data_IF_073801525975
#
_entry.id   IF_073801525975
#
_cell.length_a   1.000
_cell.length_b   1.000
_cell.length_c   1.000
_cell.angle_alpha   90.00
_cell.angle_beta   90.00
_cell.angle_gamma   90.00
#
_symmetry.space_group_name_H-M   'P 1'
#
loop_
_entity.id
_entity.type
_entity.pdbx_description
1 polymer ?
#
# COMPACT_ATOMS: atom_id res chain seq x y z
N UNK A 1 -11.32 1.60 -35.58
CA UNK A 1 -10.03 0.68 -34.24
C UNK A 1 -9.64 1.67 -33.46
N UNK A 2 -9.98 1.45 -31.95
CA UNK A 2 -9.77 2.04 -31.44
C UNK A 2 -8.07 1.92 -30.62
N UNK A 3 -7.46 3.43 -30.29
CA UNK A 3 -5.80 2.64 -29.84
C UNK A 3 -5.94 1.70 -28.81
N UNK A 4 -6.40 1.52 -28.26
CA UNK A 4 -6.60 0.24 -27.47
C UNK A 4 -6.55 -1.52 -28.02
N UNK A 5 -6.43 -1.32 -29.68
CA UNK A 5 -6.35 -2.39 -29.99
C UNK A 5 -5.13 -2.40 -31.09
N UNK A 6 -4.47 -1.59 -30.79
CA UNK A 6 -3.10 -1.38 -31.08
C UNK A 6 -1.44 -1.30 -30.62
N UNK A 7 -2.27 -0.93 -29.05
CA UNK A 7 -1.20 -1.01 -28.14
C UNK A 7 0.20 0.06 -28.51
N UNK A 8 0.27 0.52 -29.66
CA UNK A 8 1.35 1.78 -29.61
C UNK A 8 1.32 3.17 -29.11
N UNK A 9 2.33 3.65 -29.08
CA UNK A 9 2.42 4.88 -28.38
C UNK A 9 1.86 6.21 -29.37
N UNK A 10 2.20 6.16 -31.18
CA UNK A 10 1.72 6.84 -31.67
C UNK A 10 0.66 6.86 -32.02
N UNK A 11 -0.19 5.91 -32.00
CA UNK A 11 -1.68 5.23 -32.04
C UNK A 11 -2.50 6.45 -30.77
N UNK A 12 -1.69 6.23 -29.77
CA UNK A 12 -2.61 6.78 -28.52
C UNK A 12 -2.41 8.58 -28.57
N UNK A 13 -1.65 8.77 -29.08
CA UNK A 13 -1.19 10.87 -29.46
C UNK A 13 -2.09 10.65 -30.21
N UNK A 14 -2.33 10.23 -31.82
CA UNK A 14 -3.32 10.62 -32.44
C UNK A 14 -4.62 10.64 -31.95
N UNK A 15 -5.07 10.05 -31.01
CA UNK A 15 -6.30 10.03 -30.12
C UNK A 15 -6.47 10.64 -29.70
N UNK A 16 -5.44 11.53 -28.60
CA UNK A 16 -5.48 12.48 -27.29
C UNK A 16 -5.76 14.13 -28.33
N UNK A 17 -5.56 13.27 -29.49
CA UNK A 17 -5.10 14.95 -30.77
C UNK A 17 -6.69 15.40 -31.20
N UNK A 18 -7.40 13.86 -31.36
CA UNK A 18 -8.45 13.93 -31.98
C UNK A 18 -9.83 14.28 -31.06
N UNK A 19 -9.25 13.74 -29.71
CA UNK A 19 -10.27 13.96 -28.47
C UNK A 19 -10.74 15.13 -28.41
N UNK A 20 -9.18 15.88 -27.98
CA UNK A 20 -9.33 17.18 -27.60
C UNK A 20 -9.95 17.97 -28.73
N UNK A 21 -9.72 18.13 -30.18
CA UNK A 21 -10.55 18.70 -30.86
C UNK A 21 -12.02 18.42 -31.05
N UNK A 22 -12.28 17.47 -30.42
CA UNK A 22 -13.72 16.72 -30.51
C UNK A 22 -14.11 17.95 -29.07
N UNK A 23 -13.82 17.94 -28.34
CA UNK A 23 -13.96 18.44 -26.99
C UNK A 23 -14.60 19.48 -27.51
N UNK A 24 -13.62 20.31 -27.91
CA UNK A 24 -13.67 21.93 -28.61
C UNK A 24 -15.12 22.27 -29.07
N UNK A 25 -15.16 21.06 -30.12
CA UNK A 25 -16.60 20.98 -30.54
C UNK A 25 -17.48 20.60 -29.96
N UNK A 26 -17.76 19.83 -28.94
CA UNK A 26 -18.61 19.17 -27.99
C UNK A 26 -18.19 18.77 -26.91
N UNK A 27 -18.58 20.45 -25.82
CA UNK A 27 -17.84 20.74 -24.77
C UNK A 27 -18.17 20.19 -23.39
N UNK A 28 -19.46 19.65 -23.57
CA UNK A 28 -20.55 18.67 -23.04
C UNK A 28 -19.98 17.13 -22.85
N UNK A 29 -19.41 16.55 -24.03
CA UNK A 29 -19.67 15.25 -24.06
C UNK A 29 -18.31 14.21 -23.04
N UNK A 30 -19.13 14.12 -22.06
CA UNK A 30 -18.48 13.05 -21.30
C UNK A 30 -18.21 11.52 -21.41
N UNK A 31 -18.83 11.35 -22.41
CA UNK A 31 -17.89 9.98 -23.09
C UNK A 31 -16.63 10.17 -23.74
N UNK A 32 -16.33 11.53 -24.61
CA UNK A 32 -15.17 11.88 -24.66
C UNK A 32 -14.37 12.21 -24.00
N UNK A 33 -14.27 12.93 -23.22
CA UNK A 33 -13.69 13.40 -21.78
C UNK A 33 -13.26 11.86 -20.99
N UNK A 34 -14.33 10.89 -21.09
CA UNK A 34 -13.78 9.55 -19.80
C UNK A 34 -12.73 8.90 -20.58
N UNK A 35 -12.94 8.50 -21.87
CA UNK A 35 -11.68 8.37 -22.77
C UNK A 35 -10.41 9.26 -23.26
N UNK A 36 -10.44 10.15 -22.95
CA UNK A 36 -9.68 11.32 -23.39
C UNK A 36 -8.59 10.90 -21.43
N UNK A 37 -9.38 10.79 -20.77
CA UNK A 37 -9.25 10.98 -19.06
C UNK A 37 -8.01 9.17 -19.15
N UNK A 38 -8.73 8.25 -19.64
CA UNK A 38 -7.81 6.85 -20.13
C UNK A 38 -6.85 6.72 -20.70
N UNK A 39 -7.04 7.85 -22.07
CA UNK A 39 -6.00 7.68 -23.12
C UNK A 39 -4.84 8.72 -22.51
N UNK A 40 -4.64 9.33 -22.06
CA UNK A 40 -3.40 9.92 -21.03
C UNK A 40 -3.31 9.86 -19.54
N UNK A 41 -3.64 8.54 -19.03
CA UNK A 41 -3.34 7.67 -18.08
C UNK A 41 -1.99 6.67 -18.57
N UNK A 42 -2.74 6.20 -19.89
CA UNK A 42 -2.09 5.13 -20.86
C UNK A 42 -0.81 6.00 -21.45
N UNK A 43 -0.67 7.19 -21.47
CA UNK A 43 0.04 7.70 -22.37
C UNK A 43 1.43 8.60 -20.79
N UNK A 44 0.87 8.23 -19.60
CA UNK A 44 2.05 8.91 -18.56
C UNK A 44 1.53 10.06 -18.25
N UNK A 45 0.40 10.75 -18.93
CA UNK A 45 0.07 12.14 -18.93
C UNK A 45 -0.76 12.29 -17.68
N UNK A 46 -0.46 11.94 -16.42
CA UNK A 46 -1.17 11.65 -15.29
C UNK A 46 -1.95 13.20 -14.53
N UNK A 47 -1.22 14.21 -14.93
CA UNK A 47 -2.11 15.54 -14.02
C UNK A 47 -3.08 15.89 -15.58
N UNK A 48 -2.83 15.89 -16.55
CA UNK A 48 -3.91 15.59 -17.89
C UNK A 48 -5.01 14.87 -17.66
N UNK A 49 -4.62 13.51 -17.16
CA UNK A 49 -6.00 12.47 -16.80
C UNK A 49 -6.41 12.86 -15.42
N UNK A 50 -5.91 13.95 -14.25
CA UNK A 50 -6.64 13.77 -12.73
C UNK A 50 -7.60 15.28 -13.35
N UNK A 51 -7.34 16.36 -14.49
CA UNK A 51 -7.67 17.35 -14.38
C UNK A 51 -9.07 17.30 -15.33
N UNK A 52 -9.39 15.63 -16.51
CA UNK A 52 -10.33 15.22 -17.34
C UNK A 52 -11.25 14.51 -16.29
N UNK A 53 -10.39 13.73 -14.95
CA UNK A 53 -11.58 13.18 -13.96
C UNK A 53 -11.80 13.85 -13.13
N UNK A 54 -11.67 15.20 -12.80
CA UNK A 54 -11.98 16.39 -11.90
C UNK A 54 -13.58 16.96 -12.68
N UNK A 55 -13.02 17.38 -13.88
CA UNK A 55 -14.32 17.52 -14.79
C UNK A 55 -15.59 16.76 -14.42
N UNK A 56 -15.07 15.51 -15.04
CA UNK A 56 -16.66 14.28 -15.09
C UNK A 56 -16.90 14.44 -13.26
N UNK A 57 -16.19 14.66 -12.16
CA UNK A 57 -16.51 14.38 -10.62
C UNK A 57 -17.05 15.80 -10.49
N UNK A 58 -17.12 16.16 -10.73
CA UNK A 58 -17.80 17.62 -10.47
C UNK A 58 -19.00 17.74 -11.61
N UNK A 59 -19.20 16.97 -12.30
CA UNK A 59 -20.31 16.88 -13.28
C UNK A 59 -21.21 15.31 -13.03
N UNK A 60 -20.74 14.67 -12.07
CA UNK A 60 -20.99 13.39 -12.00
C UNK A 60 -22.36 13.11 -12.18
N UNK A 61 -23.47 13.80 -11.29
CA UNK A 61 -25.32 13.71 -11.29
C UNK A 61 -25.90 13.45 -13.12
N UNK A 62 -24.71 14.07 -14.30
CA UNK A 62 -25.30 14.11 -15.04
C UNK A 62 -24.79 12.95 -16.47
N UNK A 63 -23.95 11.87 -15.92
CA UNK A 63 -23.27 11.10 -16.76
C UNK A 63 -23.02 9.90 -16.09
N UNK A 64 -22.86 8.55 -16.50
CA UNK A 64 -22.26 7.27 -15.53
C UNK A 64 -21.13 7.16 -14.71
N UNK A 65 -19.75 7.94 -15.85
CA UNK A 65 -18.77 8.22 -15.58
C UNK A 65 -17.97 8.45 -14.48
N UNK A 66 -19.10 9.17 -13.39
CA UNK A 66 -18.58 9.36 -11.98
C UNK A 66 -17.58 9.10 -11.10
N UNK A 67 -18.45 7.38 -10.64
CA UNK A 67 -17.80 6.10 -10.37
C UNK A 67 -16.72 6.13 -10.39
N UNK A 68 -16.44 5.64 -12.13
CA UNK A 68 -14.86 5.39 -12.42
C UNK A 68 -13.83 6.76 -12.58
N UNK A 69 -14.39 7.98 -12.48
CA UNK A 69 -13.40 9.13 -12.55
C UNK A 69 -12.98 9.18 -11.27
N UNK A 70 -13.76 8.98 -10.20
CA UNK A 70 -13.14 8.53 -8.88
C UNK A 70 -12.17 7.87 -8.45
N UNK A 71 -11.73 6.93 -9.21
CA UNK A 71 -11.12 5.49 -8.99
C UNK A 71 -9.57 5.95 -10.29
N UNK A 72 -10.09 6.41 -11.51
CA UNK A 72 -9.05 6.78 -12.06
C UNK A 72 -8.35 7.87 -11.58
N UNK A 73 -9.18 8.75 -10.87
CA UNK A 73 -7.76 9.66 -10.08
C UNK A 73 -7.05 9.41 -8.99
N UNK A 74 -7.30 8.49 -8.39
CA UNK A 74 -6.92 7.71 -7.28
C UNK A 74 -5.68 7.41 -7.54
N UNK A 75 -5.91 6.09 -9.01
CA UNK A 75 -4.69 5.41 -9.48
C UNK A 75 -3.80 6.81 -10.56
N UNK A 76 -4.06 8.16 -11.02
CA UNK A 76 -3.21 8.43 -11.62
C UNK A 76 -2.78 9.22 -10.85
N UNK A 77 -3.00 10.26 -9.42
CA UNK A 77 -1.95 10.78 -8.32
C UNK A 77 -1.01 10.16 -8.04
N UNK A 78 -1.98 8.66 -7.74
CA UNK A 78 -1.09 7.32 -6.90
C UNK A 78 0.31 7.29 -8.33
N UNK A 79 0.33 6.74 -9.17
CA UNK A 79 1.00 6.48 -10.68
C UNK A 79 2.35 7.94 -10.35
N UNK A 80 1.35 9.59 -10.70
CA UNK A 80 2.28 10.28 -10.44
C UNK A 80 3.48 10.26 -9.41
N UNK A 81 3.45 10.60 -8.16
CA UNK A 81 4.02 9.89 -7.13
C UNK A 81 4.90 9.03 -7.14
N UNK A 82 4.49 7.59 -7.89
CA UNK A 82 5.34 6.87 -8.23
C UNK A 82 5.80 7.00 -8.83
N UNK A 83 6.28 7.84 -10.33
CA UNK A 83 6.84 8.04 -11.74
C UNK A 83 7.90 9.33 -10.66
N UNK A 84 7.19 10.17 -10.11
CA UNK A 84 7.95 11.57 -10.15
C UNK A 84 8.96 11.65 -8.71
N UNK A 85 8.75 10.79 -7.36
CA UNK A 85 8.72 11.05 -6.86
C UNK A 85 9.45 9.19 -6.45
N UNK A 86 8.89 8.25 -6.73
CA UNK A 86 9.88 6.91 -6.42
C UNK A 86 8.34 5.72 -5.58
N UNK A 87 7.85 6.71 -5.09
CA UNK A 87 6.40 6.14 -4.14
C UNK A 87 5.47 7.36 -3.20
N UNK A 88 4.61 6.68 -3.16
CA UNK A 88 3.76 7.23 -2.17
C UNK A 88 4.21 7.15 -0.19
N UNK A 89 5.53 6.17 -0.26
CA UNK A 89 6.38 5.92 0.86
C UNK A 89 7.89 6.32 0.69
N UNK A 90 8.00 7.44 -0.36
CA UNK A 90 9.42 8.72 -0.56
C UNK A 90 9.33 9.49 -0.17
N UNK A 91 10.10 10.35 0.89
CA UNK A 91 9.99 11.62 1.13
C UNK A 91 10.89 12.20 -1.06
N UNK A 92 10.18 13.15 -1.03
CA UNK A 92 11.09 13.51 -2.74
C UNK A 92 12.15 14.42 -1.85
N UNK A 93 13.35 13.78 -3.16
CA UNK A 93 14.91 14.34 -2.77
C UNK A 93 14.56 15.93 -2.81
N UNK A 94 14.96 16.89 -1.79
CA UNK A 94 15.06 18.63 -1.87
C UNK A 94 13.26 18.96 -1.05
N UNK A 95 12.74 17.73 -0.81
CA UNK A 95 11.66 18.41 0.11
C UNK A 95 11.84 19.40 0.83
N UNK A 96 10.76 20.54 0.69
CA UNK A 96 10.55 21.76 1.41
C UNK A 96 10.53 21.48 2.98
N UNK A 97 11.10 21.95 4.10
CA UNK A 97 10.94 21.93 5.18
C UNK A 97 9.93 23.43 5.60
N UNK A 98 8.68 22.34 6.26
CA UNK A 98 7.76 23.42 6.63
C UNK A 98 7.58 24.11 7.86
N UNK A 99 8.40 23.33 8.71
CA UNK A 99 8.27 23.24 10.06
C UNK A 99 9.18 22.40 11.02
N UNK A 100 9.60 22.80 12.08
CA UNK A 100 10.65 21.85 12.95
C UNK A 100 9.76 22.07 13.92
N UNK A 101 9.53 20.89 14.90
CA UNK A 101 9.20 20.88 15.93
C UNK A 101 9.88 20.47 16.85
N UNK A 102 9.68 20.53 18.55
CA UNK A 102 10.04 19.74 19.41
C UNK A 102 9.32 18.25 20.03
N UNK A 103 9.80 17.34 19.97
CA UNK A 103 9.35 16.43 20.61
C UNK A 103 8.70 16.24 22.35
N UNK A 104 7.88 15.27 22.71
CA UNK A 104 7.27 15.79 24.03
C UNK A 104 8.22 15.68 24.96
N UNK A 105 9.88 14.50 25.04
CA UNK A 105 10.85 14.46 25.71
C UNK A 105 11.56 15.50 25.43
N UNK A 106 11.28 16.73 24.88
CA UNK A 106 12.05 17.93 25.09
C UNK A 106 13.59 17.96 24.05
N UNK A 107 13.56 17.01 23.69
CA UNK A 107 14.88 16.66 23.02
C UNK A 107 14.52 16.17 21.30
N UNK A 108 13.91 15.85 20.98
CA UNK A 108 13.70 15.00 19.76
C UNK A 108 13.16 16.29 18.97
N UNK A 109 14.08 16.70 17.76
CA UNK A 109 14.09 17.28 16.39
C UNK A 109 13.02 16.52 15.74
N UNK A 110 11.97 16.88 15.29
CA UNK A 110 10.71 16.43 14.25
C UNK A 110 10.68 17.32 13.31
N UNK A 111 10.43 17.34 11.55
CA UNK A 111 11.03 18.38 10.87
C UNK A 111 9.87 17.57 10.14
N UNK A 112 9.07 18.36 9.64
CA UNK A 112 7.65 18.54 9.20
C UNK A 112 7.59 18.89 7.39
N UNK A 113 7.79 18.05 6.21
CA UNK A 113 7.99 18.80 5.42
C UNK A 113 6.67 19.03 4.47
N UNK A 114 6.85 20.06 3.68
CA UNK A 114 5.70 20.28 2.89
C UNK A 114 5.19 19.15 2.03
N UNK A 115 3.98 19.09 1.96
CA UNK A 115 3.14 18.49 0.64
C UNK A 115 2.89 19.35 -0.69
N UNK A 116 3.48 18.59 -1.77
CA UNK A 116 3.23 19.33 -2.53
C UNK A 116 2.02 19.23 -2.95
N UNK A 117 1.68 20.05 -4.64
CA UNK A 117 0.29 20.10 -4.83
C UNK A 117 -0.09 18.13 -5.14
N UNK A 118 0.83 17.29 -5.71
CA UNK A 118 0.81 15.94 -6.14
C UNK A 118 0.06 15.40 -4.80
N UNK A 119 1.17 15.51 -4.09
CA UNK A 119 0.86 14.81 -2.77
C UNK A 119 -0.48 14.93 -2.22
N UNK A 120 -0.88 16.53 -2.20
CA UNK A 120 -2.39 17.20 -1.54
C UNK A 120 -3.42 16.50 -2.93
N UNK A 121 -3.52 16.28 -3.97
CA UNK A 121 -4.01 15.28 -5.35
C UNK A 121 -4.55 14.39 -4.80
N UNK A 122 -3.60 13.56 -4.41
CA UNK A 122 -3.69 12.11 -4.15
C UNK A 122 -4.69 12.32 -2.73
N UNK A 123 -4.09 12.42 -2.19
CA UNK A 123 -4.79 12.65 -0.50
C UNK A 123 -6.69 13.57 -1.00
N UNK A 124 -6.49 14.73 -1.34
CA UNK A 124 -7.98 14.27 -1.64
C UNK A 124 -9.11 13.46 -2.79
N UNK A 125 -8.24 13.43 -3.86
CA UNK A 125 -9.07 12.06 -4.72
C UNK A 125 -9.03 10.45 -4.21
N UNK A 126 -8.45 10.54 -2.96
CA UNK A 126 -8.59 9.15 -1.46
C UNK A 126 -9.71 9.70 -1.04
N UNK A 127 -10.02 10.63 0.03
CA UNK A 127 -10.60 11.41 0.37
C UNK A 127 -12.00 11.62 -0.10
N UNK A 128 -11.96 11.74 -1.75
CA UNK A 128 -13.71 11.93 -2.09
C UNK A 128 -14.07 10.71 -2.63
N UNK A 129 -12.93 9.57 -3.24
CA UNK A 129 -13.49 8.37 -2.84
C UNK A 129 -14.18 7.20 -1.64
N UNK A 130 -13.40 7.82 -0.76
CA UNK A 130 -13.87 6.95 0.55
C UNK A 130 -15.30 7.61 1.16
N UNK A 131 -15.25 8.85 0.85
CA UNK A 131 -16.65 9.67 1.47
C UNK A 131 -17.93 8.72 0.28
N UNK A 132 -17.62 8.67 -0.86
CA UNK A 132 -18.22 8.54 -1.77
C UNK A 132 -18.74 6.86 -1.52
N UNK A 133 -20.30 6.97 -2.00
CA UNK A 133 -21.27 5.61 -1.84
C UNK A 133 -21.46 5.79 -3.46
N UNK A 134 -20.30 4.33 -4.33
CA UNK A 134 -20.68 3.91 -4.94
C UNK A 134 -21.87 2.87 -5.44
N UNK A 135 -22.21 2.94 -6.52
CA UNK A 135 -23.63 2.42 -6.80
C UNK A 135 -23.13 1.36 -7.84
N UNK A 136 -24.38 0.14 -8.22
CA UNK A 136 -23.84 -0.60 -9.42
C UNK A 136 -23.99 0.36 -10.43
N UNK A 137 -23.56 0.40 -11.44
CA UNK A 137 -23.78 1.22 -12.35
C UNK A 137 -24.86 0.42 -14.03
N UNK A 138 -25.13 1.16 -14.77
CA UNK A 138 -25.86 0.55 -15.39
C UNK A 138 -24.95 -0.20 -16.57
N UNK A 139 -23.32 0.24 -16.36
CA UNK A 139 -22.24 -0.09 -17.11
C UNK A 139 -21.93 -1.53 -16.59
N UNK A 140 -21.78 -2.54 -17.70
CA UNK A 140 -21.81 -4.00 -17.45
C UNK A 140 -20.56 -4.59 -17.41
N UNK A 141 -19.30 -4.08 -17.76
CA UNK A 141 -17.52 -3.95 -18.22
C UNK A 141 -16.71 -3.84 -16.72
N UNK A 142 -17.26 -3.04 -16.06
CA UNK A 142 -16.62 -2.60 -14.65
C UNK A 142 -17.56 -2.19 -13.57
N UNK A 143 -17.23 -3.18 -12.15
CA UNK A 143 -18.17 -2.78 -11.27
C UNK A 143 -16.77 -2.03 -10.21
N UNK A 144 -17.38 -0.62 -9.97
CA UNK A 144 -16.70 0.10 -9.26
C UNK A 144 -16.71 0.07 -7.80
N UNK A 145 -18.12 -0.55 -7.34
CA UNK A 145 -18.76 -0.95 -5.99
C UNK A 145 -17.65 -1.84 -5.89
N UNK A 146 -17.84 -3.31 -6.47
CA UNK A 146 -17.02 -4.34 -6.04
C UNK A 146 -15.14 -3.80 -5.79
N UNK A 147 -14.90 -3.45 -6.74
CA UNK A 147 -13.40 -2.76 -6.88
C UNK A 147 -13.33 -1.76 -5.71
N UNK A 148 -13.95 -0.73 -5.05
CA UNK A 148 -14.31 -0.21 -4.00
C UNK A 148 -14.20 -0.79 -2.76
N UNK A 149 -14.96 -1.58 -2.87
CA UNK A 149 -15.27 -2.65 -1.79
C UNK A 149 -13.71 -3.14 -0.82
N UNK A 150 -13.56 -4.15 -2.53
CA UNK A 150 -12.05 -4.34 -2.17
C UNK A 150 -10.78 -3.61 -1.54
N UNK A 151 -10.56 -2.67 -2.52
CA UNK A 151 -9.36 -1.22 -2.36
C UNK A 151 -9.74 -0.71 -1.02
N UNK A 152 -10.91 -0.32 -0.32
CA UNK A 152 -11.26 0.66 0.59
C UNK A 152 -10.33 0.65 1.58
N UNK A 153 -10.09 -0.27 2.47
CA UNK A 153 -8.20 -0.36 2.94
C UNK A 153 -7.12 -0.01 2.24
N UNK A 154 -7.10 -0.43 1.27
CA UNK A 154 -5.77 -0.02 0.64
C UNK A 154 -5.71 1.63 0.15
N UNK A 155 -6.90 2.13 -0.36
CA UNK A 155 -7.01 4.17 -0.15
C UNK A 155 -6.80 4.27 0.94
N UNK A 156 -7.99 3.97 2.63
CA UNK A 156 -7.49 4.51 3.45
C UNK A 156 -6.18 4.75 3.65
N UNK A 157 -5.16 3.84 3.60
CA UNK A 157 -3.76 3.48 3.70
C UNK A 157 -2.84 4.75 3.03
N UNK A 158 -3.22 4.95 1.48
CA UNK A 158 -2.24 5.24 0.72
C UNK A 158 -2.25 6.90 1.45
N UNK A 159 -3.55 7.92 1.63
CA UNK A 159 -3.59 9.22 2.48
C UNK A 159 -2.88 8.94 3.24
N UNK A 160 -2.65 8.00 4.44
CA UNK A 160 -2.30 8.46 5.78
C UNK A 160 -0.91 8.09 5.76
N UNK A 161 -0.31 7.28 4.65
CA UNK A 161 1.14 6.94 4.51
C UNK A 161 1.84 8.37 3.67
N UNK A 162 1.23 8.72 2.92
CA UNK A 162 1.95 10.30 2.09
C UNK A 162 1.82 11.45 3.42
N UNK A 163 1.03 11.14 4.51
CA UNK A 163 1.22 12.14 5.44
C UNK A 163 2.25 11.68 6.67
N UNK A 164 2.06 10.06 6.54
CA UNK A 164 3.28 9.70 8.02
C UNK A 164 4.30 10.22 7.26
N UNK A 165 4.70 10.04 6.02
CA UNK A 165 6.13 9.88 5.01
C UNK A 165 6.86 11.47 5.06
N UNK A 166 5.76 12.51 5.10
CA UNK A 166 5.74 13.84 5.27
C UNK A 166 5.69 14.00 6.25
N UNK A 167 6.10 13.27 7.93
CA UNK A 167 6.27 13.33 9.06
C UNK A 167 4.82 14.10 10.09
N UNK A 168 4.29 14.39 8.76
CA UNK A 168 2.56 14.95 9.99
C UNK A 168 1.78 14.05 10.37
N UNK A 169 2.22 13.53 11.23
CA UNK A 169 1.82 12.46 12.39
C UNK A 169 0.96 12.83 13.12
N UNK A 170 0.62 13.81 13.88
CA UNK A 170 -0.84 14.62 13.99
C UNK A 170 -2.00 14.04 12.86
N UNK A 171 -1.76 14.28 12.12
CA UNK A 171 -2.56 13.68 10.69
C UNK A 171 -2.50 12.86 10.28
N UNK A 172 -1.73 12.23 10.54
CA UNK A 172 -1.74 10.30 9.87
C UNK A 172 -2.21 9.62 10.86
N UNK A 173 -2.17 9.70 12.38
CA UNK A 173 -2.62 8.54 13.27
C UNK A 173 -3.78 8.29 13.29
N UNK A 174 -4.99 9.32 13.10
CA UNK A 174 -6.63 9.23 13.14
C UNK A 174 -6.67 8.18 11.79
N UNK A 175 -5.91 8.82 10.58
CA UNK A 175 -6.50 7.77 9.55
C UNK A 175 -6.07 6.61 9.84
N UNK A 176 -4.64 6.01 9.95
CA UNK A 176 -4.17 5.05 9.99
C UNK A 176 -4.65 4.01 11.38
N UNK A 177 -5.48 4.57 12.30
CA UNK A 177 -6.38 4.26 13.49
C UNK A 177 -7.85 3.84 13.25
N UNK A 178 -8.15 4.26 11.66
CA UNK A 178 -9.48 4.20 11.46
C UNK A 178 -9.90 3.07 10.55
N UNK A 179 -8.25 2.68 10.00
CA UNK A 179 -8.13 1.21 9.34
C UNK A 179 -8.36 0.04 10.30
N UNK A 180 -7.57 0.20 11.25
CA UNK A 180 -7.56 -0.76 12.18
C UNK A 180 -9.63 -0.59 12.63
N UNK A 181 -10.09 0.26 12.97
CA UNK A 181 -11.26 0.17 13.33
C UNK A 181 -11.88 -0.23 11.70
N UNK A 182 -12.21 -0.43 10.86
CA UNK A 182 -13.02 -0.39 9.60
C UNK A 182 -12.57 -2.08 9.33
N UNK A 183 -11.22 -2.56 9.42
CA UNK A 183 -10.53 -3.97 8.75
C UNK A 183 -9.70 -4.40 9.44
N UNK A 184 -9.97 -4.77 10.62
CA UNK A 184 -9.20 -5.80 11.85
C UNK A 184 -8.49 -6.43 10.99
N UNK A 185 -8.61 -7.09 10.44
CA UNK A 185 -7.86 -8.19 10.41
C UNK A 185 -7.42 -8.17 8.70
N UNK A 186 -7.52 -6.99 8.08
CA UNK A 186 -7.10 -6.56 6.47
C UNK A 186 -4.89 -6.31 7.02
N UNK A 187 -4.39 -6.38 5.97
CA UNK A 187 -2.84 -6.47 5.87
C UNK A 187 -2.73 -4.87 5.79
N UNK A 188 -3.38 -4.20 5.76
CA UNK A 188 -3.37 -2.53 5.68
C UNK A 188 -3.37 -2.26 7.31
N UNK A 189 -4.06 -3.06 8.11
CA UNK A 189 -4.27 -2.81 9.02
C UNK A 189 -3.26 -3.00 10.04
N UNK A 190 -2.57 -4.14 9.99
CA UNK A 190 -1.28 -4.19 10.13
C UNK A 190 -0.26 -3.97 9.95
N UNK A 191 0.09 -2.99 8.91
CA UNK A 191 1.04 -2.16 8.50
C UNK A 191 0.76 -1.08 9.26
N UNK A 192 -0.82 -0.42 9.25
CA UNK A 192 -0.95 0.52 10.03
C UNK A 192 -0.49 0.85 11.51
N UNK A 193 -0.74 -0.38 11.64
CA UNK A 193 -0.23 -0.65 14.06
C UNK A 193 1.28 -0.08 14.16
N UNK A 194 1.98 -0.45 12.59
CA UNK A 194 3.24 -0.22 13.06
C UNK A 194 3.96 1.13 12.40
N UNK A 195 3.34 1.82 11.93
CA UNK A 195 3.27 3.35 11.61
C UNK A 195 3.29 3.96 12.85
N UNK A 196 2.03 3.69 13.54
CA UNK A 196 1.54 4.45 14.60
C UNK A 196 2.50 4.59 15.91
N UNK A 197 3.27 3.03 15.95
CA UNK A 197 4.20 3.05 17.30
C UNK A 197 5.50 3.52 17.05
N UNK A 198 5.92 3.57 15.25
CA UNK A 198 6.90 4.01 14.69
C UNK A 198 6.81 5.77 14.59
N UNK A 199 5.82 6.29 14.80
CA UNK A 199 5.32 7.91 14.62
C UNK A 199 5.65 8.38 15.98
N UNK A 200 5.26 7.76 17.30
CA UNK A 200 5.58 7.92 17.98
C UNK A 200 6.98 8.35 18.64
N UNK A 201 7.55 6.98 18.26
CA UNK A 201 8.95 7.01 18.16
C UNK A 201 9.62 7.82 17.82
N UNK A 202 9.25 8.53 16.38
CA UNK A 202 10.12 9.61 15.73
C UNK A 202 10.04 10.43 16.04
N UNK A 203 8.85 10.89 16.94
CA UNK A 203 8.42 12.62 17.86
C UNK A 203 9.02 11.83 19.21
N UNK A 204 10.26 10.97 19.74
CA UNK A 204 10.40 10.62 21.13
C UNK A 204 9.37 10.87 22.18
N UNK A 205 7.73 10.48 21.93
CA UNK A 205 6.97 10.03 22.59
C UNK A 205 7.24 8.56 22.75
N UNK A 206 7.84 7.95 23.74
CA UNK A 206 7.82 6.57 24.22
C UNK A 206 6.68 6.13 25.31
N UNK A 207 6.18 7.00 25.98
CA UNK A 207 4.66 6.91 27.07
C UNK A 207 3.98 6.80 25.49
N UNK A 208 3.34 7.48 24.66
CA UNK A 208 2.34 7.14 23.93
C UNK A 208 2.59 5.76 23.14
N UNK A 209 4.04 5.75 22.18
CA UNK A 209 4.31 4.44 21.35
C UNK A 209 3.75 3.27 22.42
N UNK A 210 4.23 3.03 23.57
CA UNK A 210 3.97 2.08 24.34
C UNK A 210 2.28 2.18 24.73
N UNK A 211 1.96 2.98 25.21
CA UNK A 211 0.00 3.08 25.66
C UNK A 211 -0.31 2.69 24.19
N UNK A 212 0.15 3.04 22.61
CA UNK A 212 -0.47 2.53 21.51
C UNK A 212 0.06 0.92 21.65
N UNK A 213 1.07 0.86 21.63
CA UNK A 213 1.05 -0.87 21.49
C UNK A 213 0.57 -1.76 22.58
N UNK A 214 -0.31 -1.56 24.10
CA UNK A 214 -0.85 -1.58 24.72
C UNK A 214 -2.37 -2.01 24.45
N UNK A 215 -2.85 -0.85 24.08
CA UNK A 215 -4.37 -0.80 23.46
C UNK A 215 -4.51 -1.82 22.37
N UNK A 216 -3.56 -2.01 21.72
CA UNK A 216 -3.71 -2.76 20.24
C UNK A 216 -3.57 -4.30 20.20
N UNK A 217 -2.58 -4.42 21.42
CA UNK A 217 -2.92 -5.95 22.10
C UNK A 217 -4.06 -6.42 23.06
N UNK A 218 -4.59 -5.55 23.80
CA UNK A 218 -5.84 -5.84 23.93
C UNK A 218 -7.20 -5.76 23.13
N UNK A 219 -6.98 -5.12 22.10
CA UNK A 219 -7.99 -5.19 20.97
C UNK A 219 -7.70 -6.39 19.83
N UNK A 220 -6.57 -7.26 20.29
CA UNK A 220 -5.90 -8.32 18.75
C UNK A 220 -6.81 -9.49 19.82
N UNK A 221 -7.46 -9.87 20.41
CA UNK A 221 -7.73 -11.39 20.96
C UNK A 221 -8.09 -12.39 19.65
N UNK A 222 -8.11 -11.94 18.93
CA UNK A 222 -8.28 -13.05 18.05
C UNK A 222 -7.11 -13.33 17.12
N UNK A 223 -6.37 -12.85 17.65
CA UNK A 223 -4.89 -12.68 16.45
C UNK A 223 -3.56 -12.54 17.24
N UNK A 224 -3.28 -13.71 17.54
CA UNK A 224 -1.93 -13.75 18.68
C UNK A 224 -1.05 -13.67 18.24
N UNK A 225 -0.57 -14.69 17.05
CA UNK A 225 0.67 -13.91 16.23
C UNK A 225 1.43 -12.24 16.31
N UNK A 226 0.04 -11.44 15.32
CA UNK A 226 -0.21 -10.41 15.14
C UNK A 226 0.09 -8.92 16.71
N UNK A 227 -0.70 -9.85 17.69
CA UNK A 227 -0.61 -9.52 19.43
C UNK A 227 1.15 -9.29 19.24
N UNK A 228 2.01 -10.97 19.21
CA UNK A 228 3.05 -10.88 20.02
C UNK A 228 4.22 -10.35 18.94
N UNK A 229 3.60 -10.05 17.76
CA UNK A 229 4.67 -9.18 17.02
C UNK A 229 4.67 -7.80 17.70
N UNK A 230 3.86 -7.36 18.18
CA UNK A 230 3.87 -5.54 18.60
C UNK A 230 3.92 -6.00 19.98
N UNK A 231 4.20 -6.94 20.90
CA UNK A 231 4.70 -6.95 21.79
C UNK A 231 6.39 -7.42 21.72
N UNK A 232 6.96 -7.93 21.06
CA UNK A 232 8.56 -8.17 20.53
C UNK A 232 8.95 -6.29 19.99
N UNK A 233 8.08 -5.48 19.01
CA UNK A 233 8.51 -4.55 18.56
C UNK A 233 8.84 -3.48 20.02
N UNK A 234 7.23 -3.76 20.93
CA UNK A 234 7.59 -2.68 21.75
C UNK A 234 8.38 -2.40 23.12
N UNK A 235 8.53 -4.05 22.95
CA UNK A 235 9.71 -4.00 24.29
C UNK A 235 11.18 -4.15 23.73
N UNK A 236 11.14 -4.46 22.21
CA UNK A 236 12.33 -3.32 21.69
C UNK A 236 12.68 -1.75 21.57
N UNK A 237 11.34 -1.62 21.57
CA UNK A 237 11.48 0.00 21.63
C UNK A 237 11.96 0.60 23.27
N UNK A 238 11.42 -0.17 23.91
CA UNK A 238 11.70 0.02 25.66
C UNK A 238 13.02 -0.09 26.24
N UNK A 239 13.87 -1.40 25.31
CA UNK A 239 15.16 -1.74 25.47
C UNK A 239 16.10 -0.12 25.65
N UNK A 240 15.62 -0.12 24.05
CA UNK A 240 16.70 1.18 23.13
C UNK A 240 16.74 2.33 23.67
N UNK A 241 15.44 2.84 24.70
CA UNK A 241 15.72 3.71 25.63
C UNK A 241 16.17 3.74 26.93
N UNK A 242 16.91 2.49 27.38
CA UNK A 242 17.16 2.45 28.63
C UNK A 242 16.10 2.66 30.09
N UNK A 243 15.20 2.24 29.73
CA UNK A 243 14.11 2.30 30.81
C UNK A 243 14.37 1.41 31.87
N UNK A 244 14.82 2.00 32.89
CA UNK A 244 15.22 0.83 33.96
C UNK A 244 14.25 -0.50 34.78
N UNK A 245 14.61 -1.23 35.08
CA UNK A 245 13.77 -2.23 35.30
C UNK A 245 12.79 -1.71 37.08
N UNK A 246 11.85 -1.42 36.88
CA UNK A 246 10.85 -1.32 38.05
C UNK A 246 10.10 0.49 37.86
N UNK A 247 10.16 0.88 36.81
CA UNK A 247 9.16 2.17 36.23
C UNK A 247 7.93 1.24 36.19
N UNK A 248 6.84 2.00 36.14
CA UNK A 248 5.60 1.72 36.14
C UNK A 248 5.22 1.11 35.10
N UNK A 249 6.14 1.01 33.99
CA UNK A 249 6.07 0.27 32.89
C UNK A 249 6.48 -1.04 32.31
N UNK A 250 7.32 -1.74 33.43
CA UNK A 250 7.92 -3.26 33.83
C UNK A 250 6.56 -3.65 34.88
N UNK A 251 5.91 -2.83 35.39
CA UNK A 251 4.72 -3.57 35.83
C UNK A 251 3.25 -3.61 35.00
N UNK A 252 3.20 -2.77 33.95
CA UNK A 252 2.11 -2.94 33.26
C UNK A 252 2.66 -3.91 31.98
N UNK A 253 3.96 -4.47 31.75
CA UNK A 253 4.40 -5.48 31.11
C UNK A 253 4.04 -6.52 31.46
N UNK A 254 4.42 -6.40 32.95
CA UNK A 254 4.01 -7.86 33.48
C UNK A 254 2.70 -8.04 33.74
N UNK A 255 1.82 -7.23 33.62
CA UNK A 255 0.71 -7.42 34.09
C UNK A 255 -0.31 -7.88 32.53
N UNK A 256 0.25 -7.74 31.99
CA UNK A 256 0.10 -8.05 30.44
C UNK A 256 0.87 -9.64 30.17
N UNK A 257 1.91 -9.85 30.08
CA UNK A 257 2.32 -10.96 30.88
C UNK A 257 1.27 -12.05 31.64
N UNK A 258 0.69 -11.47 33.10
CA UNK A 258 0.14 -11.82 33.99
C UNK A 258 -1.40 -12.26 33.38
N UNK A 259 -1.49 -11.88 32.16
CA UNK A 259 -2.72 -12.14 31.83
C UNK A 259 -3.28 -13.61 31.55
N UNK A 260 -3.87 -14.59 32.38
CA UNK A 260 -3.98 -15.77 32.19
C UNK A 260 -3.98 -17.02 30.71
N UNK A 261 -4.15 -15.90 29.95
CA UNK A 261 -4.55 -16.60 28.46
C UNK A 261 -3.25 -16.44 27.85
N UNK A 262 -2.09 -16.03 28.15
CA UNK A 262 -0.40 -16.50 27.40
C UNK A 262 0.54 -17.41 27.89
N UNK A 263 0.49 -17.45 29.07
CA UNK A 263 1.06 -18.80 29.64
C UNK A 263 1.31 -20.14 29.05
N UNK A 264 0.33 -20.85 28.58
CA UNK A 264 -0.16 -21.69 27.40
C UNK A 264 0.29 -21.84 26.71
N UNK A 265 0.97 -20.50 25.94
CA UNK A 265 1.52 -20.39 24.38
C UNK A 265 2.74 -21.27 24.93
N UNK A 266 3.31 -22.34 24.94
CA UNK A 266 4.04 -22.86 24.51
C UNK A 266 5.06 -22.77 23.27
N UNK A 267 5.78 -22.15 23.19
CA UNK A 267 6.79 -22.37 21.35
C UNK A 267 7.19 -23.40 21.37
N UNK A 268 6.45 -24.57 21.01
CA UNK A 268 6.90 -25.24 20.03
C UNK A 268 7.72 -25.02 18.50
N UNK A 269 9.19 -24.92 18.53
CA UNK A 269 9.88 -24.05 17.63
C UNK A 269 9.48 -24.42 16.35
N UNK A 270 8.52 -25.78 15.70
CA UNK A 270 8.14 -26.65 14.79
C UNK A 270 6.72 -25.77 14.76
N UNK A 271 6.06 -25.37 15.46
CA UNK A 271 4.86 -24.42 15.21
C UNK A 271 4.77 -23.85 13.93
N UNK A 272 5.73 -22.50 13.73
CA UNK A 272 6.00 -21.79 12.77
C UNK A 272 5.67 -22.25 11.50
N UNK A 273 5.52 -23.12 11.14
CA UNK A 273 5.27 -23.57 9.37
C UNK A 273 3.51 -24.24 9.80
N UNK A 274 2.85 -23.97 10.42
CA UNK A 274 1.43 -24.73 10.26
C UNK A 274 0.72 -23.83 10.01
N UNK A 275 0.37 -22.35 9.60
CA UNK A 275 -0.67 -21.75 9.67
C UNK A 275 -0.57 -20.25 8.51
N UNK A 276 -0.29 -20.88 6.96
CA UNK A 276 -1.20 -20.26 5.99
C UNK A 276 -0.51 -21.23 5.12
N UNK A 277 -1.56 -22.12 4.44
CA UNK A 277 -0.78 -23.03 2.80
C UNK A 277 -1.26 -22.68 2.14
N UNK A 278 -2.06 -21.12 1.88
CA UNK A 278 -2.41 -20.49 0.90
C UNK A 278 -2.44 -19.16 1.33
N UNK A 279 -1.79 -18.34 -0.06
CA UNK A 279 -2.28 -16.69 -0.15
C UNK A 279 -2.72 -15.95 -1.03
N UNK A 280 -3.78 -15.08 -0.83
CA UNK A 280 -4.17 -14.21 -2.44
C UNK A 280 -3.14 -14.03 -3.17
N UNK A 281 -3.35 -14.02 -4.80
CA UNK A 281 -2.31 -14.12 -5.46
C UNK A 281 -3.23 -13.17 -6.47
N UNK A 282 -2.45 -12.72 -7.98
CA UNK A 282 -3.19 -11.59 -8.37
C UNK A 282 -4.50 -12.14 -9.38
N UNK A 283 -4.89 -13.51 -9.85
CA UNK A 283 -6.16 -13.54 -9.71
C UNK A 283 -7.14 -14.77 -9.53
N UNK A 284 -5.67 -15.74 -8.61
CA UNK A 284 -6.44 -16.79 -7.49
C UNK A 284 -5.64 -17.10 -6.05
N UNK A 285 -5.88 -17.47 -5.19
CA UNK A 285 -5.43 -18.19 -4.30
C UNK A 285 -4.22 -18.81 -4.61
N UNK A 286 -2.49 -18.42 -4.50
CA UNK A 286 -1.44 -19.61 -4.13
C UNK A 286 -1.72 -20.51 -2.98
N UNK A 287 -1.03 -21.37 -3.52
CA UNK A 287 -1.56 -22.55 -1.97
C UNK A 287 0.04 -23.33 -2.11
N UNK A 288 0.52 -24.07 -1.41
CA UNK A 288 1.47 -25.50 -1.61
C UNK A 288 1.29 -26.22 -2.38
N UNK A 289 2.11 -26.52 -2.87
CA UNK A 289 1.86 -27.83 -4.31
C UNK A 289 1.41 -26.72 -5.54
N UNK A 290 1.63 -25.53 -5.41
CA UNK A 290 1.25 -24.74 -6.43
C UNK A 290 2.33 -24.70 -7.58
N UNK A 291 1.82 -25.21 -8.54
CA UNK A 291 3.26 -25.09 -9.60
C UNK A 291 3.23 -23.35 -10.61
N UNK A 292 3.78 -22.91 -10.56
CA UNK A 292 4.31 -21.58 -11.00
C UNK A 292 5.48 -21.66 -11.74
N UNK A 293 5.30 -22.05 -13.32
CA UNK A 293 6.26 -22.13 -14.19
C UNK A 293 7.33 -23.59 -13.41
N UNK A 294 8.23 -23.18 -13.94
CA UNK A 294 9.73 -24.40 -13.16
C UNK A 294 9.57 -24.86 -11.47
N UNK A 295 9.01 -23.94 -10.86
CA UNK A 295 9.16 -23.33 -9.19
C UNK A 295 7.87 -24.25 -9.13
N UNK A 296 7.85 -24.80 -7.76
CA UNK A 296 6.69 -25.68 -7.03
C UNK A 296 6.44 -24.71 -5.51
N UNK A 297 5.83 -24.19 -5.36
CA UNK A 297 5.91 -23.68 -3.79
C UNK A 297 5.55 -24.81 -2.92
N UNK A 298 6.60 -23.97 -1.90
CA UNK A 298 6.60 -25.01 -0.49
C UNK A 298 5.90 -24.98 0.13
N UNK A 299 5.83 -23.37 0.64
CA UNK A 299 5.20 -22.52 2.05
C UNK A 299 5.27 -21.38 1.99
N UNK A 300 4.14 -20.56 2.57
CA UNK A 300 4.26 -18.64 2.84
C UNK A 300 5.44 -18.41 3.34
N UNK A 301 6.03 -17.59 3.22
CA UNK A 301 7.21 -16.65 3.75
C UNK A 301 7.26 -15.55 4.39
N UNK A 302 6.60 -14.24 3.63
CA UNK A 302 6.15 -13.00 4.33
C UNK A 302 4.59 -12.79 3.46
N UNK A 303 4.32 -11.43 4.03
CA UNK A 303 3.52 -10.76 3.24
C UNK A 303 4.04 -9.46 3.66
N UNK A 304 3.97 -8.74 1.89
CA UNK A 304 4.05 -7.34 2.39
C UNK A 304 2.70 -6.68 1.56
N UNK A 305 3.09 -5.41 1.89
CA UNK A 305 1.81 -4.36 1.36
C UNK A 305 1.25 -4.31 -0.23
N UNK A 306 2.26 -4.22 -0.57
CA UNK A 306 2.31 -4.79 -2.12
C UNK A 306 2.29 -6.25 -2.90
N UNK A 307 2.78 -6.87 -2.22
CA UNK A 307 3.55 -8.34 -2.87
C UNK A 307 3.18 -9.66 -1.76
N UNK A 308 3.85 -10.86 -2.02
CA UNK A 308 3.75 -11.59 -1.23
C UNK A 308 5.21 -12.67 -1.38
N UNK A 309 5.84 -13.62 -0.71
CA UNK A 309 6.67 -13.83 -0.84
C UNK A 309 6.38 -15.63 0.00
N UNK A 310 6.50 -16.34 -1.40
CA UNK A 310 6.86 -17.76 -1.04
C UNK A 310 7.68 -17.98 -0.75
N UNK A 311 8.02 -19.61 -0.11
CA UNK A 311 9.24 -20.43 -0.39
C UNK A 311 8.66 -21.48 -2.03
N UNK A 312 9.73 -21.48 -2.73
CA UNK A 312 9.42 -21.77 -3.60
C UNK A 312 10.81 -23.25 -4.30
N UNK A 313 10.47 -24.50 -4.62
CA UNK A 313 11.78 -25.24 -4.90
C UNK A 313 11.74 -24.83 -6.32
N UNK A 314 12.65 -25.16 -7.40
CA UNK A 314 12.95 -25.16 -8.46
C UNK A 314 12.78 -26.85 -8.86
N UNK A 315 12.04 -27.38 -9.69
CA UNK A 315 11.59 -28.56 -10.13
C UNK A 315 12.93 -29.57 -10.68
N UNK A 316 13.66 -28.81 -11.88
CA UNK A 316 15.19 -30.02 -12.45
C UNK A 316 15.71 -29.42 -11.18
N UNK A 317 16.45 -28.80 -11.12
CA UNK A 317 17.60 -28.44 -10.31
C UNK A 317 17.66 -28.61 -8.46
N UNK A 318 16.13 -28.87 -8.18
CA UNK A 318 15.62 -29.11 -6.76
C UNK A 318 16.54 -27.83 -5.59
N UNK A 319 16.89 -26.71 -6.22
CA UNK A 319 17.23 -25.49 -5.36
C UNK A 319 16.23 -25.08 -4.74
N UNK A 320 16.57 -24.43 -3.68
CA UNK A 320 15.15 -23.82 -2.49
C UNK A 320 15.35 -21.86 -3.41
N UNK A 321 14.70 -21.42 -3.56
CA UNK A 321 14.13 -19.99 -3.63
C UNK A 321 13.10 -19.11 -3.16
N UNK A 322 13.23 -17.73 -2.72
CA UNK A 322 12.23 -16.88 -2.34
C UNK A 322 11.21 -16.14 -3.80
N UNK A 323 9.97 -16.66 -4.05
CA UNK A 323 9.63 -16.05 -4.97
C UNK A 323 8.46 -14.85 -4.17
N UNK A 324 8.54 -13.31 -4.89
CA UNK A 324 7.95 -12.25 -4.20
C UNK A 324 6.84 -12.36 -5.59
N UNK A 325 5.73 -12.46 -5.49
CA UNK A 325 4.55 -11.97 -6.45
C UNK A 325 3.58 -10.98 -5.81
N UNK A 326 3.38 -10.05 -6.73
CA UNK A 326 3.00 -8.89 -6.59
C UNK A 326 1.31 -8.80 -6.90
N UNK A 327 0.77 -8.12 -6.01
CA UNK A 327 -1.12 -8.15 -6.17
C UNK A 327 -1.42 -7.08 -6.55
N UNK A 328 -0.96 -6.26 -7.00
CA UNK A 328 -1.62 -5.24 -8.30
C UNK A 328 -1.00 -5.46 -9.52
N UNK A 329 -2.08 -5.50 -9.95
CA UNK A 329 -2.55 -5.39 -11.92
C UNK A 329 -1.75 -4.34 -12.65
N UNK A 330 -1.09 -3.55 -12.46
CA UNK A 330 -0.86 -2.60 -13.60
C UNK A 330 0.52 -2.58 -14.53
N UNK A 331 0.36 -2.57 -16.02
CA UNK A 331 1.48 -2.09 -16.38
C UNK A 331 2.69 -1.52 -15.76
N UNK A 332 2.58 -0.69 -15.08
CA UNK A 332 3.30 -0.16 -14.30
C UNK A 332 4.16 -0.74 -13.20
N UNK A 333 3.30 -1.40 -12.44
CA UNK A 333 3.74 -2.43 -11.47
C UNK A 333 4.38 -3.51 -12.13
N UNK A 334 4.48 -4.21 -13.40
CA UNK A 334 4.97 -4.78 -13.83
C UNK A 334 6.23 -4.80 -14.44
N UNK A 335 6.18 -3.43 -15.22
CA UNK A 335 7.76 -2.60 -15.52
C UNK A 335 8.39 -2.19 -14.42
N UNK A 336 8.24 -1.72 -13.19
CA UNK A 336 8.70 -1.60 -12.11
C UNK A 336 9.55 -2.91 -11.34
N UNK A 337 8.75 -4.19 -11.43
CA UNK A 337 9.04 -5.21 -11.00
C UNK A 337 10.27 -5.41 -11.57
N UNK A 338 10.17 -6.03 -13.28
CA UNK A 338 11.39 -6.29 -14.07
C UNK A 338 12.46 -5.38 -14.01
N UNK A 339 12.17 -3.87 -14.02
CA UNK A 339 13.53 -3.09 -13.83
C UNK A 339 14.36 -3.28 -12.24
N UNK A 340 13.25 -2.93 -10.87
CA UNK A 340 13.96 -3.70 -10.08
C UNK A 340 14.80 -5.13 -9.90
N UNK A 341 14.00 -5.78 -10.43
CA UNK A 341 14.37 -7.63 -10.27
C UNK A 341 15.82 -7.16 -11.62
N UNK A 342 16.11 -6.61 -12.59
CA UNK A 342 16.96 -5.87 -13.30
C UNK A 342 18.55 -5.70 -12.70
N UNK A 343 18.01 -4.83 -12.09
CA UNK A 343 19.22 -3.57 -11.03
C UNK A 343 19.32 -4.74 -10.42
N UNK A 344 18.78 -5.35 -9.40
CA UNK A 344 18.76 -6.25 -8.48
C UNK A 344 19.68 -7.57 -8.74
N UNK A 345 19.52 -8.18 -9.32
CA UNK A 345 20.03 -9.12 -10.21
C UNK A 345 21.75 -8.84 -10.80
N UNK A 346 21.75 -7.96 -11.01
CA UNK A 346 23.11 -7.07 -11.58
C UNK A 346 24.24 -7.13 -10.17
N UNK A 347 23.43 -7.15 -8.83
CA UNK A 347 24.18 -7.02 -7.59
C UNK A 347 24.68 -7.85 -7.17
N UNK A 348 26.02 -8.16 -7.00
CA UNK A 348 27.12 -9.17 -6.42
C UNK A 348 27.76 -8.63 -5.27
N UNK A 349 26.78 -8.69 -3.85
CA UNK A 349 27.64 -8.33 -2.82
C UNK A 349 26.25 -9.15 -1.47
N UNK A 350 27.72 -9.27 -0.75
CA UNK A 350 27.40 -10.87 0.59
C UNK A 350 26.24 -10.39 1.40
N UNK A 351 25.75 -8.82 1.78
CA UNK A 351 24.75 -8.50 2.05
C UNK A 351 23.59 -7.89 1.05
N UNK A 352 23.65 -8.06 0.18
CA UNK A 352 22.61 -7.60 -0.59
C UNK A 352 21.54 -9.04 -1.34
N UNK A 353 20.65 -9.21 -1.18
CA UNK A 353 19.79 -10.71 -1.79
C UNK A 353 19.69 -10.70 -3.18
N UNK A 354 20.05 -11.28 -3.81
CA UNK A 354 19.99 -11.44 -5.78
C UNK A 354 19.22 -12.22 -6.18
N UNK A 355 18.56 -11.06 -7.09
CA UNK A 355 17.24 -11.43 -8.01
C UNK A 355 18.16 -12.43 -9.62
N UNK A 356 17.57 -13.82 -8.89
CA UNK A 356 17.91 -14.84 -9.40
C UNK A 356 17.67 -15.42 -11.05
N UNK A 357 16.39 -14.82 -11.10
CA UNK A 357 15.07 -15.34 -12.21
C UNK A 357 14.26 -14.18 -12.26
N UNK A 358 13.26 -14.20 -13.24
CA UNK A 358 11.78 -13.92 -13.29
C UNK A 358 10.77 -15.13 -14.07
N UNK A 359 10.02 -14.55 -13.85
CA UNK A 359 8.52 -15.97 -13.77
C UNK A 359 7.36 -15.26 -14.35
N UNK A 360 6.44 -15.48 -15.44
CA UNK A 360 5.08 -15.16 -16.02
C UNK A 360 4.30 -15.89 -14.73
N UNK A 361 3.31 -15.53 -14.52
CA UNK A 361 2.19 -15.98 -13.59
C UNK A 361 0.89 -15.63 -14.25
N UNK A 362 0.66 -16.17 -15.21
CA UNK A 362 -0.83 -16.46 -16.07
C UNK A 362 -0.86 -14.80 -16.18
N UNK A 363 0.13 -14.02 -16.95
CA UNK A 363 0.02 -12.56 -17.25
C UNK A 363 0.25 -11.77 -16.14
N UNK A 364 1.46 -12.08 -15.51
CA UNK A 364 1.96 -11.10 -13.96
C UNK A 364 3.75 -11.57 -13.75
N UNK A 365 4.60 -10.92 -14.07
CA UNK A 365 5.63 -11.22 -14.06
C UNK A 365 6.01 -11.64 -12.58
#
# INVERSE_FOLDING_TARGET
MTANETGLDADYQVAIDLLERLLVAEPENHEMEWLLAHTYLQTEAYQEATLRCASLISSRDKHPYGDGALVVAVDAWRMFLEDEYGGTDVLPVGAELEQTTTGPDGKTVVNIYALSEHHTGLINAVDMALAHTFVPGDNPSVDYRAQMELNRPLYAYLAAHVLYTHHRFDQARPRLESIFASFPDGDMAAYSRNLILESYRLEGDFKSALQAATLRVEQMASNPDGARKILTQANKLAAEEAIAPGTEFAKNLAALDGTKSLSTLRIDPEASDSHAVCAAGPDRQICAGTRIERYVVESLLGRGAMATVFKVRHQQLNSVHALKVLFVRTHDVERRLLQEGTFQGQLHHPNILMVTDVVDMNGSP
#
